data_IF_033669595230
#
_entry.id   IF_033669595230
#
_cell.length_a   1.000
_cell.length_b   1.000
_cell.length_c   1.000
_cell.angle_alpha   90.00
_cell.angle_beta   90.00
_cell.angle_gamma   90.00
#
_symmetry.space_group_name_H-M   'P 1'
#
loop_
_entity.id
_entity.type
_entity.pdbx_description
1 polymer ?
#
# COMPACT_ATOMS: atom_id res chain seq x y z
N UNK A 1 13.51 -14.39 -30.69
CA UNK A 1 12.87 -12.94 -30.34
C UNK A 1 12.07 -12.94 -29.20
N UNK A 2 12.68 -12.14 -28.45
CA UNK A 2 11.59 -11.68 -26.88
C UNK A 2 9.80 -11.86 -27.67
N UNK A 3 9.20 -12.52 -25.94
CA UNK A 3 7.93 -12.55 -26.68
C UNK A 3 6.98 -11.23 -25.87
N UNK A 4 6.38 -10.83 -26.82
CA UNK A 4 5.48 -9.54 -26.65
C UNK A 4 5.43 -9.23 -25.46
N UNK A 5 4.69 -10.03 -24.00
CA UNK A 5 4.73 -10.07 -23.07
C UNK A 5 5.97 -9.69 -22.34
N UNK A 6 7.22 -10.22 -22.70
CA UNK A 6 8.42 -9.68 -21.77
C UNK A 6 8.37 -8.00 -22.31
N UNK A 7 8.25 -8.07 -23.36
CA UNK A 7 8.56 -6.33 -24.07
C UNK A 7 7.07 -5.68 -23.22
N UNK A 8 6.14 -5.87 -23.14
CA UNK A 8 5.35 -5.07 -22.57
C UNK A 8 5.35 -5.36 -20.98
N UNK A 9 5.79 -6.09 -20.02
CA UNK A 9 6.18 -6.11 -19.10
C UNK A 9 7.36 -4.84 -18.89
N UNK A 10 8.33 -4.97 -19.47
CA UNK A 10 9.92 -4.41 -19.42
C UNK A 10 9.14 -2.64 -19.46
N UNK A 11 8.38 -2.68 -20.73
CA UNK A 11 7.81 -0.82 -20.94
C UNK A 11 6.91 -0.80 -19.50
N UNK A 12 5.99 -1.40 -19.00
CA UNK A 12 5.56 -1.02 -18.40
C UNK A 12 6.43 -0.59 -17.03
N UNK A 13 7.03 -1.63 -16.77
CA UNK A 13 7.92 -1.70 -15.15
C UNK A 13 8.81 -0.50 -15.20
N UNK A 14 9.55 -0.12 -16.65
CA UNK A 14 10.63 1.52 -16.89
C UNK A 14 9.04 2.79 -16.48
N UNK A 15 8.49 2.65 -16.99
CA UNK A 15 7.27 3.43 -16.92
C UNK A 15 6.75 3.60 -15.64
N UNK A 16 6.16 2.60 -14.45
CA UNK A 16 5.89 2.70 -13.29
C UNK A 16 7.24 3.18 -12.26
N UNK A 17 8.29 2.35 -12.46
CA UNK A 17 9.60 3.16 -11.59
C UNK A 17 9.81 4.56 -11.97
N UNK A 18 10.04 5.01 -13.47
CA UNK A 18 10.25 6.61 -14.07
C UNK A 18 9.45 7.70 -13.45
N UNK A 19 7.80 7.25 -13.32
CA UNK A 19 7.02 7.49 -12.78
C UNK A 19 7.26 8.10 -11.09
N UNK A 20 7.67 6.86 -10.47
CA UNK A 20 7.15 6.87 -9.14
C UNK A 20 8.74 7.78 -8.58
N UNK A 21 10.12 7.62 -9.44
CA UNK A 21 10.79 8.54 -9.24
C UNK A 21 10.83 10.30 -9.54
N UNK A 22 9.76 10.48 -10.42
CA UNK A 22 9.24 11.76 -10.91
C UNK A 22 8.72 12.45 -9.09
N UNK A 23 7.46 11.19 -9.02
CA UNK A 23 6.77 11.34 -7.70
C UNK A 23 7.98 11.91 -6.36
N UNK A 24 8.98 10.81 -6.15
CA UNK A 24 10.10 11.44 -5.69
C UNK A 24 11.01 12.26 -5.48
N UNK A 25 10.84 12.84 -6.75
CA UNK A 25 11.69 14.33 -6.80
C UNK A 25 10.93 15.65 -6.37
N UNK A 26 9.83 15.44 -6.58
CA UNK A 26 8.75 16.93 -6.60
C UNK A 26 8.40 16.71 -4.84
N UNK A 27 7.86 15.31 -4.69
CA UNK A 27 6.96 15.56 -3.90
C UNK A 27 7.40 15.01 -2.34
N UNK A 28 9.55 14.36 -2.42
CA UNK A 28 9.74 14.46 -1.09
C UNK A 28 10.99 14.77 -0.84
N UNK A 29 11.70 14.97 -2.37
CA UNK A 29 13.25 15.12 -2.42
C UNK A 29 13.53 16.94 -2.24
N UNK A 30 12.53 17.25 -3.13
CA UNK A 30 13.12 18.84 -3.48
C UNK A 30 12.14 19.53 -1.83
N UNK A 31 11.04 19.19 -0.97
CA UNK A 31 10.29 19.16 -0.13
C UNK A 31 11.60 19.31 0.75
N UNK A 32 12.16 18.22 1.39
CA UNK A 32 13.42 17.58 2.25
C UNK A 32 14.20 18.61 2.09
N UNK A 33 14.67 19.06 1.16
CA UNK A 33 16.08 20.24 0.94
C UNK A 33 16.17 21.13 1.55
N UNK A 34 14.31 22.04 1.22
CA UNK A 34 13.77 23.21 1.93
C UNK A 34 13.60 22.87 3.77
N UNK A 35 12.76 21.69 3.95
CA UNK A 35 12.74 21.64 5.55
C UNK A 35 14.10 21.16 6.72
N UNK A 36 14.87 20.32 5.83
CA UNK A 36 15.89 19.68 6.50
C UNK A 36 16.83 20.89 7.02
N UNK A 37 17.24 21.73 6.74
CA UNK A 37 18.38 22.85 7.65
C UNK A 37 16.72 23.61 8.66
N UNK A 38 16.06 23.99 8.32
CA UNK A 38 15.04 24.60 9.26
C UNK A 38 14.88 23.32 10.19
N UNK A 39 14.63 22.24 9.84
CA UNK A 39 14.67 21.08 11.42
C UNK A 39 15.75 21.50 12.31
N UNK A 40 16.99 20.74 11.68
CA UNK A 40 18.36 21.05 12.31
C UNK A 40 18.29 22.95 12.95
N UNK A 41 18.14 23.54 12.60
CA UNK A 41 18.30 24.90 12.98
C UNK A 41 17.39 24.96 13.83
N UNK A 42 16.06 24.78 14.21
CA UNK A 42 15.23 24.54 15.44
C UNK A 42 15.29 24.12 16.14
N UNK A 43 15.45 22.23 15.68
CA UNK A 43 16.73 21.40 17.11
C UNK A 43 17.56 21.75 17.52
N UNK A 44 18.69 22.28 17.01
CA UNK A 44 19.72 23.20 17.30
C UNK A 44 19.66 24.69 18.68
N UNK A 45 18.58 24.92 17.91
CA UNK A 45 18.57 26.72 19.17
C UNK A 45 17.15 25.48 19.91
N UNK A 46 16.20 25.00 19.77
CA UNK A 46 15.23 24.60 21.09
C UNK A 46 15.26 23.34 21.55
N UNK A 47 16.10 22.56 20.83
CA UNK A 47 16.20 20.83 20.99
C UNK A 47 14.84 19.85 21.07
N UNK A 48 14.30 19.06 21.99
CA UNK A 48 13.16 18.23 21.53
C UNK A 48 12.59 19.05 22.69
N UNK A 49 11.13 19.25 22.10
CA UNK A 49 10.37 20.11 22.45
C UNK A 49 8.60 19.23 22.08
N UNK A 50 8.19 18.61 22.98
CA UNK A 50 7.41 17.68 22.86
C UNK A 50 5.92 18.16 22.99
N UNK A 51 6.01 19.57 23.46
CA UNK A 51 4.64 20.29 23.41
C UNK A 51 4.30 21.58 22.14
N UNK A 52 5.82 21.46 21.17
CA UNK A 52 5.64 22.47 20.49
C UNK A 52 5.09 21.53 19.02
N UNK A 53 4.21 22.45 18.62
CA UNK A 53 3.60 22.25 17.15
C UNK A 53 4.29 22.08 16.38
N UNK A 54 5.58 22.88 15.90
CA UNK A 54 6.51 23.46 15.22
C UNK A 54 7.91 22.16 14.65
N UNK A 55 7.91 21.63 16.66
CA UNK A 55 8.70 20.67 16.43
C UNK A 55 7.96 19.47 16.13
N UNK A 56 6.81 18.82 15.88
CA UNK A 56 6.24 17.93 15.27
C UNK A 56 5.65 18.28 14.36
N UNK A 57 5.34 19.03 13.35
CA UNK A 57 5.52 19.33 12.11
C UNK A 57 6.96 19.03 11.32
N UNK A 58 7.93 20.43 11.81
CA UNK A 58 9.02 20.02 11.04
C UNK A 58 9.35 18.66 11.63
N UNK A 59 9.66 17.51 12.40
CA UNK A 59 9.84 16.16 12.67
C UNK A 59 9.05 15.39 11.94
N UNK A 60 8.12 15.36 11.59
CA UNK A 60 7.26 14.87 10.80
C UNK A 60 7.40 15.23 9.26
N UNK A 61 7.47 16.40 8.69
CA UNK A 61 8.05 16.85 7.37
C UNK A 61 9.07 15.64 6.95
N UNK A 62 10.28 15.77 7.65
CA UNK A 62 11.57 15.13 7.52
C UNK A 62 11.85 14.14 8.12
N UNK A 63 11.17 13.34 8.82
CA UNK A 63 10.78 11.72 8.75
C UNK A 63 10.12 11.06 7.32
N UNK A 64 9.19 11.54 7.06
CA UNK A 64 8.00 11.36 5.79
C UNK A 64 8.86 11.06 4.64
N UNK A 65 9.98 12.29 4.43
CA UNK A 65 10.45 12.54 2.96
C UNK A 65 11.57 11.65 2.85
N UNK A 66 12.34 11.63 4.05
CA UNK A 66 13.53 10.23 4.41
C UNK A 66 12.85 8.97 4.49
N UNK A 67 11.88 8.98 5.10
CA UNK A 67 10.95 7.57 4.43
C UNK A 67 10.68 7.00 3.24
N UNK A 68 9.67 7.97 2.36
CA UNK A 68 9.28 7.81 1.12
C UNK A 68 10.79 8.07 -0.04
N UNK A 69 12.01 8.49 0.09
CA UNK A 69 13.21 8.52 -0.23
C UNK A 69 13.74 7.08 0.00
N UNK A 70 13.92 6.01 1.07
CA UNK A 70 13.99 5.02 1.53
C UNK A 70 13.36 4.14 0.74
N UNK A 71 12.08 4.10 1.03
CA UNK A 71 10.98 2.83 0.54
C UNK A 71 10.98 2.99 -0.96
N UNK A 72 11.64 4.26 -1.83
CA UNK A 72 11.19 4.28 -3.38
C UNK A 72 13.39 3.75 -3.59
N UNK A 73 13.73 3.73 -3.20
CA UNK A 73 15.11 3.03 -2.98
C UNK A 73 15.06 1.29 -3.25
N UNK A 74 14.88 1.34 -1.90
CA UNK A 74 14.57 0.12 -1.71
C UNK A 74 13.53 -0.78 -2.49
N UNK A 75 12.58 -0.48 -3.00
CA UNK A 75 11.09 -0.76 -3.74
C UNK A 75 11.58 -0.73 -5.23
N UNK A 76 12.35 0.26 -5.66
CA UNK A 76 13.09 -0.01 -7.11
C UNK A 76 14.39 -1.07 -7.01
N UNK A 77 15.03 -1.58 -6.17
CA UNK A 77 15.82 -2.45 -6.15
C UNK A 77 15.35 -3.57 -6.15
N UNK A 78 14.17 -3.60 -5.19
CA UNK A 78 13.18 -5.04 -5.28
C UNK A 78 12.43 -5.30 -6.37
N UNK A 79 11.71 -4.36 -7.00
CA UNK A 79 11.18 -4.27 -8.43
C UNK A 79 12.05 -4.90 -9.80
N UNK A 80 13.71 -4.76 -10.03
CA UNK A 80 13.82 -4.36 -10.57
C UNK A 80 15.28 -6.14 -10.43
N UNK A 81 15.53 -6.35 -9.55
CA UNK A 81 15.56 -7.30 -8.97
C UNK A 81 14.91 -8.70 -9.30
N UNK A 82 13.41 -8.70 -8.66
CA UNK A 82 12.46 -9.70 -9.28
C UNK A 82 12.04 -9.95 -11.10
N UNK A 83 11.91 -8.15 -11.88
CA UNK A 83 12.08 -8.57 -12.65
C UNK A 83 13.21 -9.00 -13.74
N UNK A 84 14.16 -8.87 -13.57
CA UNK A 84 15.61 -9.94 -13.62
C UNK A 84 15.81 -11.12 -13.42
N UNK A 85 15.10 -11.38 -12.26
CA UNK A 85 15.07 -12.71 -11.82
C UNK A 85 14.12 -13.57 -12.84
N UNK A 86 12.93 -12.72 -13.24
CA UNK A 86 11.92 -13.65 -13.63
C UNK A 86 12.15 -13.70 -15.28
N UNK A 87 12.70 -12.65 -15.73
CA UNK A 87 12.85 -12.49 -16.62
C UNK A 87 14.06 -13.52 -17.68
N UNK A 88 15.05 -13.45 -16.71
CA UNK A 88 16.23 -14.43 -16.96
C UNK A 88 15.47 -16.15 -17.26
N UNK A 89 14.49 -15.92 -16.33
CA UNK A 89 13.61 -17.41 -16.02
C UNK A 89 12.31 -17.83 -16.65
N UNK A 90 12.54 -16.63 -17.73
CA UNK A 90 10.70 -16.13 -18.39
C UNK A 90 10.09 -17.56 -19.04
N UNK A 91 11.03 -18.32 -19.76
CA UNK A 91 9.69 -19.22 -20.16
C UNK A 91 9.25 -20.50 -19.62
N UNK A 92 10.51 -20.31 -18.14
CA UNK A 92 9.44 -21.52 -17.36
C UNK A 92 8.98 -20.94 -16.28
N UNK A 93 8.98 -19.93 -16.02
CA UNK A 93 7.56 -19.28 -15.25
C UNK A 93 6.77 -19.20 -16.02
N UNK A 94 6.91 -18.92 -17.66
CA UNK A 94 5.57 -19.36 -18.07
C UNK A 94 5.13 -20.23 -18.80
N UNK A 95 5.88 -21.58 -18.70
CA UNK A 95 5.07 -22.64 -18.20
C UNK A 95 4.56 -23.16 -17.08
N UNK A 96 4.74 -22.61 -15.65
CA UNK A 96 4.00 -22.36 -14.53
C UNK A 96 2.81 -21.64 -14.83
N UNK A 97 2.54 -20.52 -15.77
CA UNK A 97 1.51 -19.90 -15.78
C UNK A 97 0.15 -20.82 -16.31
N UNK A 98 0.39 -22.37 -17.40
CA UNK A 98 -0.40 -22.94 -17.67
C UNK A 98 -0.33 -24.06 -17.29
N UNK A 99 -0.28 -24.35 -15.87
CA UNK A 99 -0.50 -25.30 -15.07
C UNK A 99 -2.22 -25.26 -14.90
N UNK A 100 -2.81 -26.14 -14.50
CA UNK A 100 -4.07 -26.56 -13.91
C UNK A 100 -4.12 -25.80 -12.15
N UNK A 101 -4.73 -24.47 -12.62
CA UNK A 101 -5.21 -23.16 -11.38
C UNK A 101 -6.14 -23.71 -10.45
N UNK A 102 -6.20 -23.45 -8.91
CA UNK A 102 -6.23 -23.99 -7.61
C UNK A 102 -6.93 -23.05 -6.80
N UNK A 103 -7.78 -22.97 -6.12
CA UNK A 103 -8.67 -21.97 -5.31
C UNK A 103 -7.46 -21.28 -4.44
N UNK A 104 -7.39 -20.11 -4.16
CA UNK A 104 -6.77 -19.07 -3.77
C UNK A 104 -7.19 -18.66 -2.65
N UNK A 105 -8.32 -17.98 -3.19
CA UNK A 105 -9.18 -16.63 -2.26
C UNK A 105 -10.74 -17.32 -2.60
N UNK A 106 -11.39 -17.11 -1.14
CA UNK A 106 -12.59 -17.07 -1.41
C UNK A 106 -13.29 -15.64 -2.05
N UNK A 107 -14.41 -15.97 -2.22
CA UNK A 107 -15.52 -14.70 -2.73
C UNK A 107 -15.84 -13.58 -2.34
N UNK A 108 -15.70 -13.55 -0.73
CA UNK A 108 -15.28 -12.57 -0.23
C UNK A 108 -14.29 -11.58 0.01
N UNK A 109 -12.86 -12.37 0.20
CA UNK A 109 -12.07 -11.90 0.13
C UNK A 109 -12.18 -11.01 -1.37
N UNK A 110 -12.36 -11.66 -2.60
CA UNK A 110 -11.90 -10.74 -3.79
C UNK A 110 -13.10 -9.37 -3.56
N UNK A 111 -14.24 -9.49 -3.12
CA UNK A 111 -15.23 -8.44 -2.94
C UNK A 111 -14.60 -7.47 -1.87
N UNK A 112 -14.26 -7.60 -0.94
CA UNK A 112 -13.65 -6.84 -0.46
C UNK A 112 -12.43 -6.41 -1.08
N UNK A 113 -11.42 -6.76 -1.41
CA UNK A 113 -9.95 -6.54 -1.98
C UNK A 113 -10.77 -4.97 -3.60
N UNK A 114 -11.54 -5.10 -3.99
CA UNK A 114 -12.58 -5.03 -5.01
C UNK A 114 -13.11 -3.21 -4.63
N UNK A 115 -13.39 -3.66 -3.56
CA UNK A 115 -14.31 -2.52 -2.35
C UNK A 115 -12.68 -1.20 -2.49
N UNK A 116 -12.09 -2.33 -1.76
CA UNK A 116 -10.65 -1.40 -0.97
C UNK A 116 -9.76 -0.95 -2.65
N UNK A 117 -9.68 -1.57 -3.57
CA UNK A 117 -9.12 -0.88 -4.74
C UNK A 117 -10.00 0.18 -5.80
N UNK A 118 -11.67 -0.35 -5.01
CA UNK A 118 -11.90 1.20 -5.95
C UNK A 118 -12.29 2.39 -4.91
N UNK A 119 -12.08 2.27 -3.93
CA UNK A 119 -11.84 3.42 -2.75
C UNK A 119 -10.59 3.98 -2.94
N UNK A 120 -9.87 3.45 -3.23
CA UNK A 120 -7.97 3.75 -2.90
C UNK A 120 -8.04 4.54 -4.52
N UNK A 121 -8.21 4.03 -5.48
CA UNK A 121 -8.13 4.73 -6.90
C UNK A 121 -9.04 6.10 -6.82
N UNK A 122 -10.30 6.11 -6.47
CA UNK A 122 -11.09 7.43 -6.03
C UNK A 122 -9.99 8.44 -5.31
N UNK A 123 -9.99 7.75 -3.76
CA UNK A 123 -9.42 8.50 -2.73
C UNK A 123 -7.89 9.16 -3.29
N UNK A 124 -7.10 7.98 -4.14
CA UNK A 124 -5.74 8.95 -5.07
C UNK A 124 -6.10 9.57 -5.94
N UNK A 125 -7.01 9.38 -6.76
CA UNK A 125 -7.22 10.31 -7.31
C UNK A 125 -7.64 11.51 -7.08
N UNK A 126 -8.56 11.80 -6.39
CA UNK A 126 -9.14 13.29 -5.86
C UNK A 126 -8.40 13.56 -5.12
N UNK A 127 -7.56 12.94 -3.91
CA UNK A 127 -6.40 13.74 -3.19
C UNK A 127 -5.69 14.56 -4.21
N UNK A 128 -5.09 13.70 -4.96
CA UNK A 128 -3.74 14.06 -5.55
C UNK A 128 -4.33 15.80 -6.27
N UNK A 129 -5.43 15.65 -7.24
CA UNK A 129 -6.13 16.71 -7.87
C UNK A 129 -6.21 17.57 -7.05
N UNK A 130 -6.71 17.24 -6.10
CA UNK A 130 -7.07 18.58 -4.95
C UNK A 130 -5.55 18.74 -4.48
N UNK A 131 -4.98 18.15 -4.17
CA UNK A 131 -3.41 18.96 -3.28
C UNK A 131 -2.76 19.56 -4.54
N UNK A 132 -2.81 19.55 -5.75
CA UNK A 132 -2.03 20.82 -6.95
C UNK A 132 -3.52 20.89 -7.56
N UNK A 133 -4.52 21.63 -6.93
CA UNK A 133 -5.44 22.33 -8.03
C UNK A 133 -5.46 24.00 -8.09
N UNK A 134 -4.66 24.81 -7.36
CA UNK A 134 -3.62 25.57 -8.16
C UNK A 134 -2.27 25.45 -9.22
N UNK A 135 -2.40 24.25 -9.77
CA UNK A 135 -1.99 24.32 -10.83
C UNK A 135 -3.29 24.20 -12.15
N UNK A 136 -3.12 24.77 -13.15
CA UNK A 136 -3.49 25.19 -14.40
C UNK A 136 -4.31 23.58 -14.52
N UNK A 137 -2.99 22.96 -15.05
CA UNK A 137 -2.92 21.64 -15.72
C UNK A 137 -3.80 20.48 -14.88
N UNK A 138 -3.65 20.85 -13.58
CA UNK A 138 -4.25 19.37 -12.79
C UNK A 138 -5.47 20.41 -12.47
N UNK A 139 -5.98 21.52 -12.46
CA UNK A 139 -7.37 22.00 -12.57
C UNK A 139 -8.34 21.20 -13.34
N UNK A 140 -7.72 21.25 -14.99
CA UNK A 140 -8.53 20.59 -15.61
C UNK A 140 -9.46 19.40 -15.56
N UNK A 141 -8.35 18.51 -14.25
CA UNK A 141 -8.85 17.14 -14.01
C UNK A 141 -9.88 16.98 -12.79
N UNK A 142 -10.60 18.35 -12.28
CA UNK A 142 -11.13 19.27 -11.21
C UNK A 142 -12.64 18.38 -11.36
N UNK A 143 -13.28 17.75 -10.90
CA UNK A 143 -14.65 17.38 -10.56
C UNK A 143 -15.39 18.36 -9.86
N UNK A 144 -16.00 19.92 -11.01
CA UNK A 144 -16.44 20.95 -10.48
C UNK A 144 -17.51 20.49 -9.82
N UNK A 145 -18.57 21.37 -8.62
CA UNK A 145 -19.41 20.92 -8.10
C UNK A 145 -19.60 21.51 -6.56
N UNK A 146 -20.58 22.19 -6.33
CA UNK A 146 -20.33 22.14 -4.59
C UNK A 146 -22.23 21.77 -3.96
N UNK A 147 -21.83 21.13 -3.01
CA UNK A 147 -22.93 20.49 -2.30
C UNK A 147 -23.00 21.45 -1.39
N UNK A 148 -24.21 22.05 -1.27
CA UNK A 148 -24.67 23.19 0.14
C UNK A 148 -25.82 21.89 0.84
N UNK A 149 -25.36 21.38 1.71
CA UNK A 149 -26.42 21.04 3.07
C UNK A 149 -26.58 22.21 3.73
N UNK A 150 -27.73 23.36 3.39
CA UNK A 150 -28.36 24.06 4.46
C UNK A 150 -28.87 23.22 5.35
N UNK A 151 -28.41 22.58 6.80
CA UNK A 151 -28.88 21.97 7.68
C UNK A 151 -28.84 21.98 9.16
N UNK A 152 -29.28 21.87 10.30
CA UNK A 152 -28.41 21.70 11.49
C UNK A 152 -28.82 20.40 11.89
N UNK A 153 -27.53 19.92 12.88
CA UNK A 153 -27.15 18.64 12.96
C UNK A 153 -28.34 18.05 14.02
N UNK A 154 -28.54 16.60 13.41
CA UNK A 154 -27.09 15.08 14.18
C UNK A 154 -27.03 14.70 12.91
N UNK A 155 -26.17 14.36 12.50
CA UNK A 155 -25.46 13.83 11.91
C UNK A 155 -23.93 13.14 12.19
N UNK A 156 -23.70 12.24 12.96
CA UNK A 156 -22.80 11.37 14.11
C UNK A 156 -21.48 11.27 12.99
N UNK A 157 -21.56 11.43 11.52
CA UNK A 157 -20.72 11.15 10.38
C UNK A 157 -20.83 12.35 9.27
N UNK A 158 -20.56 13.19 9.87
CA UNK A 158 -20.84 15.00 8.54
C UNK A 158 -19.63 15.17 9.73
N UNK A 159 -18.83 16.15 8.67
CA UNK A 159 -18.18 17.64 9.20
C UNK A 159 -19.10 18.33 9.75
N UNK A 160 -18.95 19.11 11.06
CA UNK A 160 -20.18 20.71 11.10
C UNK A 160 -19.96 21.43 10.05
N UNK A 161 -20.29 21.12 9.02
CA UNK A 161 -20.33 21.91 7.65
C UNK A 161 -21.31 23.23 7.87
N UNK A 162 -20.59 24.25 8.23
CA UNK A 162 -21.41 25.38 8.57
C UNK A 162 -21.53 25.97 7.08
N UNK A 163 -21.25 25.65 5.58
CA UNK A 163 -21.06 26.10 4.75
C UNK A 163 -21.22 25.00 3.77
N UNK A 164 -21.07 25.27 2.30
CA UNK A 164 -20.81 24.31 0.75
C UNK A 164 -19.48 24.35 0.92
N UNK A 165 -19.76 22.67 0.01
CA UNK A 165 -18.24 21.70 0.03
C UNK A 165 -17.96 21.82 -1.10
N UNK A 166 -16.67 21.77 -1.56
CA UNK A 166 -16.40 20.96 -3.34
C UNK A 166 -16.87 19.50 -3.55
N UNK A 167 -17.60 19.22 -4.55
CA UNK A 167 -17.88 17.66 -5.06
C UNK A 167 -16.72 17.05 -5.18
N UNK A 168 -15.37 17.46 -5.31
CA UNK A 168 -14.66 16.74 -5.22
C UNK A 168 -13.53 15.99 -3.77
N UNK A 169 -13.99 17.03 -2.79
CA UNK A 169 -13.98 16.71 -1.33
C UNK A 169 -14.92 15.42 -0.78
N UNK A 170 -16.01 15.94 -1.45
CA UNK A 170 -17.16 15.32 -0.95
C UNK A 170 -17.18 13.60 -1.48
N UNK A 171 -16.56 13.31 -2.62
CA UNK A 171 -16.28 12.14 -3.35
C UNK A 171 -15.35 11.87 -2.44
N UNK A 172 -13.62 12.52 -2.35
CA UNK A 172 -12.86 11.68 -1.36
C UNK A 172 -13.34 11.40 0.05
N UNK A 173 -13.96 12.17 0.81
CA UNK A 173 -14.32 12.09 1.99
C UNK A 173 -14.79 10.70 2.37
N UNK A 174 -15.87 10.69 1.48
CA UNK A 174 -16.73 9.34 1.13
C UNK A 174 -16.45 7.97 0.87
N UNK A 175 -15.46 8.36 -0.31
CA UNK A 175 -14.63 7.05 -0.13
C UNK A 175 -13.63 6.82 0.75
N UNK A 176 -13.27 7.95 1.29
CA UNK A 176 -12.37 6.97 2.74
C UNK A 176 -13.33 6.43 3.36
N UNK A 177 -14.55 7.15 3.53
CA UNK A 177 -15.08 6.13 4.69
C UNK A 177 -16.14 5.36 4.38
N UNK A 178 -16.00 4.70 3.17
CA UNK A 178 -16.45 3.06 2.73
C UNK A 178 -15.31 2.77 2.91
N UNK A 179 -13.90 2.89 2.63
CA UNK A 179 -12.67 2.20 2.83
C UNK A 179 -12.23 1.93 4.62
N UNK A 180 -12.56 2.76 5.57
CA UNK A 180 -12.40 2.84 6.68
C UNK A 180 -13.26 1.89 6.92
N UNK A 181 -14.93 2.23 7.05
CA UNK A 181 -15.68 0.87 7.44
C UNK A 181 -15.08 -0.81 6.89
N UNK A 182 -14.99 -0.53 6.06
CA UNK A 182 -14.09 -2.18 5.28
C UNK A 182 -13.39 -2.90 6.20
N UNK A 183 -12.11 -1.67 6.19
CA UNK A 183 -10.85 -1.84 7.16
C UNK A 183 -10.90 -2.33 8.62
N UNK A 184 -12.28 -1.85 9.25
CA UNK A 184 -12.77 -1.76 10.36
C UNK A 184 -13.36 -3.50 10.36
N UNK A 185 -14.38 -3.94 9.04
CA UNK A 185 -15.25 -5.05 9.23
C UNK A 185 -14.20 -5.97 9.02
N UNK A 186 -13.40 -5.87 8.38
CA UNK A 186 -12.23 -6.99 7.93
C UNK A 186 -11.90 -7.24 9.13
N UNK A 187 -11.06 -6.23 10.16
CA UNK A 187 -10.29 -6.45 11.16
C UNK A 187 -11.26 -7.12 12.39
N UNK A 188 -12.48 -6.58 12.42
CA UNK A 188 -13.37 -7.48 13.49
C UNK A 188 -13.92 -8.59 13.14
N UNK A 189 -14.08 -8.87 12.20
CA UNK A 189 -14.21 -9.96 11.41
C UNK A 189 -12.84 -11.23 11.89
N UNK A 190 -12.00 -10.68 11.24
CA UNK A 190 -10.80 -12.00 11.28
C UNK A 190 -10.22 -11.60 13.00
N UNK A 191 -10.31 -10.69 13.61
CA UNK A 191 -9.96 -10.46 15.23
C UNK A 191 -10.88 -11.18 15.83
N UNK A 192 -12.33 -11.24 15.65
CA UNK A 192 -13.22 -12.41 16.45
C UNK A 192 -13.12 -13.87 16.32
N UNK A 193 -12.36 -13.78 15.03
CA UNK A 193 -12.04 -16.00 14.99
C UNK A 193 -10.75 -16.09 15.77
N UNK A 194 -9.75 -14.97 15.50
CA UNK A 194 -8.73 -15.07 16.06
C UNK A 194 -8.98 -15.81 17.89
N UNK A 195 -9.51 -14.21 18.37
CA UNK A 195 -10.28 -14.51 19.81
C UNK A 195 -10.96 -15.71 20.11
N UNK A 196 -11.51 -16.18 19.05
CA UNK A 196 -12.59 -17.79 19.32
C UNK A 196 -11.39 -18.70 19.20
N UNK A 197 -10.42 -18.53 18.18
CA UNK A 197 -9.15 -20.19 18.29
C UNK A 197 -8.58 -19.54 19.42
N UNK A 198 -7.75 -19.14 19.98
CA UNK A 198 -7.70 -18.82 21.11
C UNK A 198 -8.15 -19.19 22.58
N UNK A 199 -9.80 -18.76 22.10
CA UNK A 199 -10.22 -19.35 23.32
C UNK A 199 -10.73 -20.75 23.56
N UNK A 200 -10.85 -21.15 22.39
CA UNK A 200 -10.69 -22.47 22.25
C UNK A 200 -9.70 -23.36 22.08
N UNK A 201 -8.84 -22.76 21.90
CA UNK A 201 -7.12 -23.45 22.08
C UNK A 201 -6.93 -24.40 20.83
N UNK A 202 -7.05 -24.03 19.75
CA UNK A 202 -7.62 -24.88 18.71
C UNK A 202 -6.16 -25.41 17.93
N UNK A 203 -5.13 -25.27 18.73
CA UNK A 203 -3.90 -25.63 17.77
C UNK A 203 -2.96 -24.30 17.84
N UNK A 204 -1.74 -24.46 17.44
CA UNK A 204 -0.85 -22.92 17.18
C UNK A 204 -1.28 -21.63 16.55
N UNK A 205 -1.29 -20.85 17.13
CA UNK A 205 -1.97 -19.49 16.65
C UNK A 205 -1.41 -18.66 15.03
N UNK A 206 -0.28 -19.09 14.99
CA UNK A 206 0.84 -18.72 13.76
C UNK A 206 0.33 -19.63 12.83
N UNK A 207 -0.36 -21.38 12.96
CA UNK A 207 -0.59 -21.92 11.97
C UNK A 207 -1.89 -21.22 11.00
N UNK A 208 -2.42 -21.20 12.23
CA UNK A 208 -4.10 -21.24 11.99
C UNK A 208 -4.73 -19.15 11.67
N UNK A 209 -3.28 -18.21 11.72
CA UNK A 209 -3.91 -17.07 11.60
C UNK A 209 -2.37 -16.49 11.23
N UNK A 210 -1.82 -17.08 9.42
CA UNK A 210 -0.76 -16.77 8.97
C UNK A 210 0.24 -15.34 9.11
N UNK A 211 -1.18 -14.32 8.86
CA UNK A 211 -0.87 -13.12 9.13
C UNK A 211 -0.23 -12.66 10.38
N UNK A 212 -0.37 -13.13 11.03
CA UNK A 212 0.58 -12.78 12.29
C UNK A 212 2.25 -13.17 12.00
N UNK A 213 2.34 -13.88 11.54
CA UNK A 213 3.89 -14.42 11.26
C UNK A 213 4.80 -13.37 10.78
N UNK A 214 4.45 -11.88 10.18
CA UNK A 214 5.04 -11.17 9.79
C UNK A 214 5.51 -10.06 11.35
N UNK A 215 4.91 -10.44 12.14
CA UNK A 215 5.45 -9.96 13.56
C UNK A 215 6.32 -10.94 14.22
N UNK A 216 7.01 -12.17 13.76
CA UNK A 216 8.44 -12.93 13.48
C UNK A 216 9.35 -12.67 13.59
N UNK A 217 10.59 -13.59 14.05
CA UNK A 217 11.89 -13.01 13.14
C UNK A 217 12.34 -14.28 12.04
N UNK A 218 11.49 -14.82 11.95
CA UNK A 218 10.85 -15.50 10.79
C UNK A 218 10.93 -14.67 9.19
N UNK A 219 9.96 -13.99 9.62
CA UNK A 219 10.02 -12.77 8.72
C UNK A 219 10.56 -12.21 8.06
N UNK A 220 11.43 -11.34 9.01
CA UNK A 220 12.76 -10.70 9.12
C UNK A 220 13.83 -11.43 8.35
N UNK A 221 14.05 -12.46 9.18
CA UNK A 221 15.72 -13.54 8.61
C UNK A 221 14.48 -13.81 6.88
N UNK A 222 13.22 -13.83 6.62
CA UNK A 222 12.93 -14.39 5.42
C UNK A 222 13.07 -12.80 4.24
N UNK A 223 13.17 -11.81 4.84
CA UNK A 223 13.13 -10.36 3.75
C UNK A 223 14.01 -10.34 3.99
N UNK A 224 15.31 -10.52 4.56
CA UNK A 224 16.71 -10.26 4.34
C UNK A 224 17.28 -11.49 3.54
N UNK A 225 17.54 -12.76 3.50
CA UNK A 225 17.55 -13.65 2.52
C UNK A 225 16.47 -13.42 1.53
N UNK A 226 16.09 -12.69 1.20
CA UNK A 226 15.40 -12.19 -0.26
C UNK A 226 15.65 -11.18 -1.07
N UNK A 227 16.10 -10.47 0.11
CA UNK A 227 17.20 -8.92 -0.28
C UNK A 227 18.47 -9.67 -0.99
N UNK A 228 18.84 -10.60 -0.63
CA UNK A 228 20.35 -10.97 -0.68
C UNK A 228 19.94 -11.73 -2.21
N UNK A 229 19.09 -13.15 -2.43
CA UNK A 229 18.57 -13.42 -3.14
C UNK A 229 18.47 -12.61 -4.78
N UNK A 230 17.70 -11.56 -4.29
CA UNK A 230 17.89 -10.35 -5.89
C UNK A 230 19.35 -10.07 -6.46
N UNK A 231 20.02 -10.27 -5.57
CA UNK A 231 21.61 -10.05 -6.32
C UNK A 231 22.22 -11.74 -6.40
N UNK A 232 21.81 -12.12 -6.10
CA UNK A 232 22.30 -13.77 -5.99
C UNK A 232 21.28 -14.76 -5.91
N UNK A 233 21.02 -14.90 -7.39
CA UNK A 233 19.63 -15.77 -7.27
C UNK A 233 19.78 -17.37 -6.69
N UNK A 234 20.83 -17.53 -6.40
CA UNK A 234 21.36 -19.01 -5.74
C UNK A 234 21.44 -18.93 -4.62
N UNK A 235 21.03 -17.90 -3.80
CA UNK A 235 20.98 -17.87 -2.19
C UNK A 235 19.57 -18.60 -1.67
N UNK A 236 19.72 -19.74 -1.23
CA UNK A 236 18.40 -20.44 -0.75
C UNK A 236 17.38 -19.44 0.07
N UNK A 237 16.19 -19.79 -0.05
CA UNK A 237 15.76 -18.89 0.88
C UNK A 237 14.72 -19.83 2.17
N UNK A 238 14.66 -19.44 3.07
CA UNK A 238 13.84 -20.25 4.51
C UNK A 238 12.97 -21.00 3.82
N UNK A 239 12.90 -21.71 4.43
CA UNK A 239 11.41 -22.79 3.65
C UNK A 239 9.98 -22.03 4.81
N UNK A 240 9.08 -21.18 4.05
CA UNK A 240 7.65 -20.67 4.39
C UNK A 240 6.80 -21.50 4.22
N UNK A 241 6.14 -21.99 5.50
CA UNK A 241 5.14 -22.78 5.68
C UNK A 241 3.81 -22.72 5.11
N UNK A 242 3.72 -21.19 4.46
CA UNK A 242 2.02 -20.61 4.43
C UNK A 242 1.75 -20.34 3.07
N UNK A 243 0.75 -20.30 2.66
CA UNK A 243 0.19 -19.98 1.30
C UNK A 243 0.36 -18.38 1.16
N UNK A 244 0.47 -17.20 1.92
CA UNK A 244 1.12 -16.26 1.62
C UNK A 244 2.58 -16.22 2.28
N UNK A 245 2.80 -15.10 0.94
CA UNK A 245 4.84 -14.91 0.98
C UNK A 245 5.25 -14.34 2.01
N UNK A 246 6.21 -13.74 2.18
CA UNK A 246 6.56 -12.25 3.52
C UNK A 246 6.21 -11.53 2.72
N UNK A 247 6.53 -11.18 1.28
CA UNK A 247 6.52 -10.27 0.54
C UNK A 247 4.66 -9.93 0.24
N UNK A 248 3.89 -11.15 0.03
CA UNK A 248 2.47 -10.60 0.52
C UNK A 248 2.09 -10.45 1.90
N UNK A 249 2.83 -10.63 2.93
CA UNK A 249 2.08 -10.13 4.42
C UNK A 249 2.75 -8.61 4.37
N UNK A 250 3.71 -8.10 3.73
CA UNK A 250 4.40 -7.18 4.32
C UNK A 250 3.24 -5.96 3.01
N UNK A 251 3.13 -6.28 2.06
CA UNK A 251 2.03 -5.64 1.70
C UNK A 251 0.63 -5.80 1.90
N UNK A 252 0.12 -6.44 2.58
CA UNK A 252 -1.06 -6.67 3.59
C UNK A 252 -0.81 -6.14 4.47
N UNK A 253 0.14 -6.01 5.49
CA UNK A 253 0.41 -5.27 6.39
C UNK A 253 0.53 -3.31 6.59
N UNK A 254 1.56 -3.33 5.19
CA UNK A 254 1.57 -2.08 4.74
C UNK A 254 0.77 -1.33 4.25
N UNK A 255 -0.31 -1.76 3.21
CA UNK A 255 -1.73 -1.43 3.10
C UNK A 255 -2.70 -0.68 4.29
N UNK A 256 -2.77 -2.11 5.23
CA UNK A 256 -3.40 -1.72 6.48
C UNK A 256 -3.29 -0.35 7.71
N UNK A 257 -1.46 -0.83 7.68
CA UNK A 257 -0.84 0.52 8.46
C UNK A 257 -1.06 2.03 7.34
N UNK A 258 -0.68 1.82 6.26
CA UNK A 258 -1.33 2.99 5.32
C UNK A 258 -2.30 3.90 5.39
N UNK A 259 -3.38 3.03 5.67
CA UNK A 259 -5.05 2.96 6.25
C UNK A 259 -5.43 3.73 6.97
N UNK A 260 -4.21 3.16 8.48
CA UNK A 260 -4.85 3.74 9.74
C UNK A 260 -4.05 5.14 9.38
N UNK A 261 -2.56 5.39 8.92
CA UNK A 261 -1.85 6.59 9.28
C UNK A 261 -2.67 7.87 8.36
N UNK A 262 -2.96 7.45 7.35
CA UNK A 262 -3.97 8.38 6.33
C UNK A 262 -5.49 8.50 6.80
N UNK A 263 -5.66 7.40 7.10
CA UNK A 263 -7.01 7.56 7.76
C UNK A 263 -7.71 8.17 9.03
N UNK A 264 -6.94 7.85 9.94
CA UNK A 264 -6.85 8.78 11.15
C UNK A 264 -7.05 10.11 11.00
N UNK A 265 -6.22 11.10 10.64
CA UNK A 265 -5.54 11.98 10.21
C UNK A 265 -7.27 13.10 9.08
N UNK A 266 -7.61 11.85 8.37
CA UNK A 266 -8.33 12.33 7.43
C UNK A 266 -9.96 12.70 7.88
N UNK A 267 -9.88 11.56 8.78
CA UNK A 267 -11.28 11.48 9.87
C UNK A 267 -11.31 12.80 10.49
N UNK A 268 -10.02 13.49 11.30
CA UNK A 268 -9.77 14.72 11.86
C UNK A 268 -9.99 15.72 11.12
N UNK A 269 -9.62 15.51 9.98
CA UNK A 269 -10.10 16.80 8.98
C UNK A 269 -10.97 17.13 8.96
N UNK A 270 -12.06 15.39 8.73
CA UNK A 270 -13.62 15.61 8.44
C UNK A 270 -13.67 16.25 9.45
N UNK A 271 -13.84 16.33 10.93
CA UNK A 271 -14.39 17.06 11.34
C UNK A 271 -13.92 18.26 12.11
N UNK A 272 -12.69 18.75 12.08
CA UNK A 272 -12.35 20.07 12.80
C UNK A 272 -11.29 20.53 11.35
N UNK A 273 -11.88 20.30 10.30
CA UNK A 273 -11.20 20.94 9.19
C UNK A 273 -9.67 20.54 8.90
N UNK A 274 -9.09 21.32 7.58
CA UNK A 274 -7.59 20.89 7.13
C UNK A 274 -6.52 21.47 8.23
N UNK A 275 -6.64 22.45 8.96
CA UNK A 275 -5.90 23.35 9.79
C UNK A 275 -6.65 22.70 11.20
N UNK A 276 -7.13 21.35 11.35
CA UNK A 276 -6.51 20.91 12.89
C UNK A 276 -5.36 20.48 12.99
N UNK A 277 -5.39 20.79 14.46
CA UNK A 277 -3.65 21.14 14.94
C UNK A 277 -2.96 21.85 13.96
N UNK A 278 -3.11 23.26 13.41
CA UNK A 278 -2.31 23.39 12.76
C UNK A 278 -1.78 23.40 11.80
N UNK A 279 -2.69 22.35 11.22
CA UNK A 279 -2.33 21.98 9.61
C UNK A 279 -1.64 20.42 9.91
N UNK A 280 -1.18 20.04 11.22
CA UNK A 280 -0.62 18.69 11.25
C UNK A 280 -1.29 17.50 10.95
N UNK A 281 -2.20 17.99 11.41
CA UNK A 281 -3.49 16.63 10.49
C UNK A 281 -3.15 16.58 8.96
N UNK A 282 -3.05 17.74 8.21
CA UNK A 282 -3.72 17.73 6.88
C UNK A 282 -1.65 17.03 6.29
N UNK A 283 -0.70 17.66 7.16
CA UNK A 283 1.06 17.19 6.77
C UNK A 283 0.43 16.05 6.80
N UNK A 284 0.10 15.11 7.85
CA UNK A 284 0.24 13.49 7.87
C UNK A 284 -0.57 12.70 7.31
N UNK A 285 -1.07 13.21 6.66
CA UNK A 285 -2.46 12.91 5.75
C UNK A 285 -1.87 12.95 4.34
N UNK A 286 -1.26 14.20 3.54
CA UNK A 286 -1.04 14.34 2.49
C UNK A 286 0.45 13.46 2.53
N UNK A 287 1.83 13.34 3.31
CA UNK A 287 3.37 12.71 3.39
C UNK A 287 2.51 11.59 3.45
N UNK A 288 1.62 10.82 3.99
CA UNK A 288 1.24 9.33 4.42
C UNK A 288 0.54 8.79 2.56
N UNK A 289 -0.40 9.65 1.72
CA UNK A 289 -0.86 9.85 0.56
C UNK A 289 0.26 9.43 -0.48
N UNK A 290 1.47 10.35 -0.18
CA UNK A 290 2.19 10.10 -1.42
C UNK A 290 3.07 8.76 -1.42
N UNK A 291 3.50 8.28 0.01
CA UNK A 291 4.21 7.23 0.40
C UNK A 291 3.32 6.02 -0.03
N UNK A 292 2.08 6.25 0.28
CA UNK A 292 1.30 4.74 -0.16
C UNK A 292 0.85 5.06 -1.62
N UNK A 293 0.76 5.66 -2.29
CA UNK A 293 0.47 5.60 -3.64
C UNK A 293 1.93 5.49 -4.65
N UNK A 294 3.10 6.07 -4.09
CA UNK A 294 4.24 5.70 -4.53
C UNK A 294 4.81 4.58 -4.26
N UNK A 295 4.28 3.71 -3.22
CA UNK A 295 4.22 2.05 -2.91
C UNK A 295 4.07 1.53 -4.27
N UNK A 296 2.45 1.60 -4.20
CA UNK A 296 1.33 1.13 -4.59
C UNK A 296 2.09 0.69 -5.85
N UNK A 297 2.31 2.06 -6.73
CA UNK A 297 2.39 2.26 -7.87
C UNK A 297 4.11 1.87 -8.22
N UNK A 298 4.94 1.43 -7.48
CA UNK A 298 6.20 1.07 -8.32
C UNK A 298 6.50 -0.42 -7.73
N UNK A 299 5.95 -0.81 -6.27
CA UNK A 299 5.75 -2.36 -5.55
C UNK A 299 4.57 -2.87 -6.31
N UNK A 300 3.67 -3.09 -5.35
CA UNK A 300 2.47 -3.52 -5.62
C UNK A 300 1.84 -3.67 -7.30
N UNK A 301 1.90 -2.46 -8.00
CA UNK A 301 1.19 -2.50 -9.30
C UNK A 301 2.37 -3.39 -10.61
N UNK A 302 3.65 -3.05 -10.14
CA UNK A 302 4.59 -3.41 -11.06
C UNK A 302 5.13 -4.78 -10.38
N UNK A 303 5.16 -5.24 -9.23
CA UNK A 303 5.94 -6.24 -8.56
C UNK A 303 3.76 -7.21 -8.82
N UNK A 304 3.22 -7.03 -8.55
CA UNK A 304 2.35 -8.12 -8.03
C UNK A 304 1.77 -8.22 -10.16
N UNK A 305 1.45 -7.27 -10.82
CA UNK A 305 0.78 -7.18 -12.13
C UNK A 305 1.90 -7.25 -12.84
N UNK A 306 2.76 -6.82 -12.95
CA UNK A 306 3.64 -6.47 -14.34
C UNK A 306 5.06 -7.50 -14.51
N UNK A 307 5.34 -8.01 -13.44
CA UNK A 307 6.11 -8.89 -13.52
C UNK A 307 6.68 -9.77 -14.96
N UNK A 308 7.32 -10.41 -15.47
CA UNK A 308 7.55 -10.87 -16.91
C UNK A 308 6.19 -12.14 -17.48
N UNK A 309 6.19 -12.83 -16.57
CA UNK A 309 5.17 -14.40 -16.58
C UNK A 309 3.64 -13.89 -15.59
N UNK A 310 3.65 -12.57 -15.60
CA UNK A 310 2.33 -12.12 -15.18
C UNK A 310 1.66 -11.52 -16.08
N UNK A 311 2.11 -10.59 -16.61
CA UNK A 311 2.24 -9.21 -17.72
C UNK A 311 0.98 -9.87 -18.58
N UNK A 312 -0.45 -9.03 -18.74
CA UNK A 312 -0.30 -7.83 -18.36
C UNK A 312 -0.87 -7.54 -16.76
N UNK A 313 -1.27 -8.51 -16.32
CA UNK A 313 -2.43 -8.40 -14.97
C UNK A 313 -2.44 -9.43 -14.01
N UNK A 314 -2.13 -9.53 -13.14
CA UNK A 314 -2.53 -10.98 -12.39
C UNK A 314 -4.03 -10.92 -11.87
N UNK A 315 -4.47 -11.81 -12.82
CA UNK A 315 -6.17 -12.34 -12.99
C UNK A 315 -6.72 -12.65 -11.15
N UNK A 316 -5.85 -13.12 -10.12
CA UNK A 316 -6.25 -13.52 -9.21
C UNK A 316 -6.58 -12.76 -8.27
N UNK A 317 -6.90 -11.95 -8.09
CA UNK A 317 -7.70 -10.35 -6.91
C UNK A 317 -9.42 -10.70 -7.98
N UNK A 318 -9.88 -11.15 -8.99
CA UNK A 318 -10.26 -11.17 -9.42
C UNK A 318 -11.40 -12.58 -9.69
N UNK A 319 -10.59 -13.57 -10.16
CA UNK A 319 -10.87 -15.07 -10.84
C UNK A 319 -10.72 -15.50 -9.47
N UNK A 320 -9.76 -15.69 -8.07
CA UNK A 320 -9.64 -16.28 -6.98
C UNK A 320 -8.87 -17.32 -7.12
N UNK A 321 -8.12 -17.64 -8.30
CA UNK A 321 -7.09 -18.87 -8.68
C UNK A 321 -5.98 -18.31 -8.82
N UNK A 322 -5.21 -19.41 -9.02
CA UNK A 322 -3.53 -19.81 -9.04
C UNK A 322 -3.03 -20.86 -9.79
N UNK A 323 -2.25 -20.54 -10.86
CA UNK A 323 -1.92 -21.90 -10.93
C UNK A 323 -0.53 -22.55 -10.09
N UNK A 324 -1.06 -23.72 -10.50
CA UNK A 324 -0.36 -24.93 -9.67
C UNK A 324 1.21 -25.21 -9.42
N UNK A 325 1.42 -25.14 -10.94
CA UNK A 325 3.03 -24.88 -10.77
C UNK A 325 3.46 -23.67 -10.55
N UNK A 326 2.84 -22.28 -10.23
CA UNK A 326 3.19 -21.19 -9.40
C UNK A 326 3.20 -21.21 -7.63
N UNK A 327 2.44 -22.20 -7.31
CA UNK A 327 2.10 -22.33 -6.14
C UNK A 327 3.22 -24.03 -5.23
N UNK A 328 3.56 -24.85 -6.47
CA UNK A 328 4.72 -25.16 -5.89
C UNK A 328 6.37 -24.95 -5.96
N UNK A 329 6.65 -23.75 -7.10
CA UNK A 329 8.13 -22.67 -7.35
C UNK A 329 7.48 -21.84 -5.95
N UNK A 330 6.50 -20.93 -5.62
CA UNK A 330 6.83 -19.53 -4.93
C UNK A 330 6.44 -20.04 -3.09
N UNK A 331 5.21 -20.97 -3.24
CA UNK A 331 4.61 -21.22 -1.88
C UNK A 331 4.80 -22.75 -1.58
N UNK A 332 6.16 -23.44 -2.02
CA UNK A 332 6.05 -25.04 -1.57
C UNK A 332 5.56 -25.92 -0.89
N UNK A 333 5.72 -25.20 0.65
CA UNK A 333 5.04 -26.02 2.01
C UNK A 333 3.56 -25.99 1.93
N UNK A 334 3.15 -24.85 1.29
CA UNK A 334 1.20 -24.67 1.48
C UNK A 334 1.11 -25.58 -0.47
N UNK A 335 2.19 -25.95 -1.05
CA UNK A 335 1.72 -26.84 -2.09
C UNK A 335 1.76 -28.42 -1.13
N UNK A 336 2.35 -28.73 -0.21
CA UNK A 336 2.75 -30.11 0.44
C UNK A 336 1.41 -29.82 0.98
N UNK A 337 1.17 -28.89 1.74
CA UNK A 337 -0.48 -28.92 2.65
C UNK A 337 -1.52 -29.45 1.68
N UNK A 338 -1.61 -28.95 0.77
CA UNK A 338 -2.73 -29.41 -0.19
C UNK A 338 -3.06 -30.69 -0.85
N UNK A 339 -1.51 -31.31 -1.09
CA UNK A 339 -1.46 -32.71 -1.31
C UNK A 339 -1.99 -33.63 -0.36
N UNK A 340 -1.76 -33.52 1.24
CA UNK A 340 -1.83 -33.94 2.24
C UNK A 340 -3.59 -33.49 3.11
N UNK A 341 -4.23 -32.84 2.12
CA UNK A 341 -5.86 -32.95 2.04
C UNK A 341 -6.25 -33.62 1.07
#
# INVERSE_FOLDING_TARGET
>A
MPSARLIGSFIATSITVGLTWVILYYLAWVPLSETWPEFWSYFTTYGIRLNSLTFWTLLVDVFFDVLIILVIIYGTIWVLGHFAAYASRYDYFKSLMNTPKIQRWSVWQRVQHIIMFLTLVITAYTGFVTMFDANPTWREFYINGVYAAAGTPPFFLWPAQTGPVPLMILIHVWAGIIMGVLVIAHFAYYGVRVLIDLAKRRGPILDRWPLLRFYTWGFVKYIVARTIWLFKPSHKLPEWTHKYDPEQLFEYWGVYWGIAILGIPGAIMAVWGPSAFDGLAFLFHTKEAVLAVSFLLLVHLTYTHFMPHIFPYNSMFHSGKIPEGIVKEEHPAWYKQLKQQ
#
